data_IF_523079830778
#
_entry.id   IF_523079830778
#
_cell.length_a   1.000
_cell.length_b   1.000
_cell.length_c   1.000
_cell.angle_alpha   90.00
_cell.angle_beta   90.00
_cell.angle_gamma   90.00
#
_symmetry.space_group_name_H-M   'P 1'
#
loop_
_entity.id
_entity.type
_entity.pdbx_description
1 polymer ?
#
# COMPACT_ATOMS: atom_id res chain seq x y z
N UNK A 1 -4.27 -8.75 -28.91
CA UNK A 1 -5.39 -9.57 -27.81
C UNK A 1 -5.78 -8.50 -26.65
N UNK A 2 -7.07 -8.69 -26.38
CA UNK A 2 -7.03 -7.51 -24.77
C UNK A 2 -6.52 -8.82 -23.88
N UNK A 3 -6.01 -7.97 -22.93
CA UNK A 3 -5.79 -8.61 -21.77
C UNK A 3 -6.41 -7.97 -20.75
N UNK A 4 -6.96 -8.65 -19.23
CA UNK A 4 -8.18 -8.36 -18.70
C UNK A 4 -6.93 -8.09 -17.12
N UNK A 5 -7.37 -7.22 -16.33
CA UNK A 5 -6.80 -6.83 -15.49
C UNK A 5 -6.08 -7.77 -14.53
N UNK A 6 -7.17 -8.63 -14.21
CA UNK A 6 -6.98 -10.33 -13.54
C UNK A 6 -5.22 -10.78 -14.17
N UNK A 7 -5.13 -10.71 -15.28
CA UNK A 7 -3.98 -11.35 -16.23
C UNK A 7 -2.90 -10.63 -15.59
N UNK A 8 -2.72 -8.97 -15.44
CA UNK A 8 -1.87 -8.64 -15.06
C UNK A 8 -1.13 -7.62 -13.82
N UNK A 9 -2.26 -8.43 -12.55
CA UNK A 9 -1.86 -7.58 -11.45
C UNK A 9 -1.31 -8.29 -10.55
N UNK A 10 -0.18 -8.09 -9.73
CA UNK A 10 0.37 -8.73 -8.77
C UNK A 10 -1.13 -9.59 -7.52
N UNK A 11 -1.15 -10.81 -7.85
CA UNK A 11 -2.38 -11.72 -6.98
C UNK A 11 -1.97 -11.64 -5.57
N UNK A 12 -0.43 -11.84 -5.14
CA UNK A 12 -0.42 -11.80 -3.64
C UNK A 12 0.47 -10.14 -3.10
N UNK A 13 -0.52 -8.84 -3.07
CA UNK A 13 0.32 -7.49 -2.83
C UNK A 13 0.42 -7.53 -0.87
N UNK A 14 1.26 -6.91 -0.99
CA UNK A 14 2.09 -6.78 0.80
C UNK A 14 0.75 -5.59 0.85
N UNK A 15 0.36 -6.44 2.25
CA UNK A 15 -0.81 -5.31 2.92
C UNK A 15 0.01 -5.32 3.84
N UNK A 16 -0.85 -3.83 4.43
CA UNK A 16 -1.01 -3.12 6.20
C UNK A 16 -2.20 -3.58 7.12
N UNK A 17 -2.03 -3.06 8.18
CA UNK A 17 -2.97 -2.83 8.86
C UNK A 17 -3.40 -1.39 9.53
N UNK A 18 -4.95 -0.83 9.51
CA UNK A 18 -5.07 0.55 10.08
C UNK A 18 -3.94 0.87 11.14
N UNK A 19 -3.93 -0.17 11.94
CA UNK A 19 -3.21 0.04 13.27
C UNK A 19 -1.22 0.06 13.07
N UNK A 20 -0.99 -0.65 12.27
CA UNK A 20 0.52 -0.65 11.67
C UNK A 20 1.47 0.90 11.21
N UNK A 21 2.46 0.83 12.24
CA UNK A 21 2.67 2.61 12.25
C UNK A 21 3.19 2.80 11.12
N UNK A 22 3.18 4.00 10.66
CA UNK A 22 3.71 4.92 9.74
C UNK A 22 5.26 4.45 9.28
N UNK A 23 6.89 4.45 10.39
CA UNK A 23 7.24 4.06 10.29
C UNK A 23 8.03 2.66 9.67
N UNK A 24 6.91 1.70 9.72
CA UNK A 24 6.93 0.26 9.21
C UNK A 24 6.34 0.78 8.05
N UNK A 25 5.20 1.46 7.34
CA UNK A 25 5.07 1.77 6.12
C UNK A 25 6.32 2.03 5.35
N UNK A 26 6.74 2.76 5.61
CA UNK A 26 7.76 4.16 4.89
C UNK A 26 8.68 2.33 4.36
N UNK A 27 8.84 1.76 5.47
CA UNK A 27 10.42 0.97 5.42
C UNK A 27 9.72 -0.13 4.39
N UNK A 28 8.78 -0.78 4.33
CA UNK A 28 7.95 -1.50 3.47
C UNK A 28 7.93 -1.01 2.36
N UNK A 29 7.42 -0.28 2.00
CA UNK A 29 7.71 0.82 0.43
C UNK A 29 8.98 1.05 -0.12
N UNK A 30 10.25 1.44 0.99
CA UNK A 30 11.55 1.47 0.22
C UNK A 30 11.70 0.41 0.44
N UNK A 31 11.71 -0.60 0.77
CA UNK A 31 12.26 -2.18 0.97
C UNK A 31 12.38 -2.48 -0.26
N UNK A 32 10.71 -2.98 -0.42
CA UNK A 32 10.02 -3.41 -1.58
C UNK A 32 10.10 -2.61 -3.05
N UNK A 33 10.64 -1.39 -2.83
CA UNK A 33 10.42 -0.75 -4.04
C UNK A 33 8.89 -0.46 -4.62
N UNK A 34 7.95 -0.57 -4.30
CA UNK A 34 6.81 -0.13 -4.27
C UNK A 34 6.40 1.55 -4.36
N UNK A 35 5.08 2.05 -4.59
CA UNK A 35 4.43 3.34 -4.51
C UNK A 35 3.93 3.04 -3.61
N UNK A 36 3.11 2.25 -3.19
CA UNK A 36 1.98 2.02 -2.64
C UNK A 36 1.71 1.17 -2.14
N UNK A 37 0.96 0.71 -0.93
CA UNK A 37 -0.12 -0.57 -0.67
C UNK A 37 -1.41 -0.72 -0.27
N UNK A 38 -2.02 -1.84 -0.38
CA UNK A 38 -3.30 -1.78 0.31
C UNK A 38 -3.70 -1.83 1.82
N UNK A 39 -4.47 -1.37 2.81
CA UNK A 39 -4.76 -1.08 3.79
C UNK A 39 -5.48 -2.09 3.80
N UNK A 40 -5.62 -3.12 4.42
CA UNK A 40 -6.69 -4.27 5.52
C UNK A 40 -6.98 -3.96 6.55
N UNK A 41 -8.10 -4.29 7.05
CA UNK A 41 -8.53 -4.96 8.29
C UNK A 41 -8.30 -6.06 8.81
N UNK A 42 -8.62 -6.55 9.83
CA UNK A 42 -8.11 -8.26 10.53
C UNK A 42 -9.25 -9.29 9.37
N UNK A 43 -10.48 -8.93 9.04
CA UNK A 43 -11.13 -9.95 8.03
C UNK A 43 -10.95 -10.03 6.52
N UNK A 44 -9.03 -9.41 6.28
CA UNK A 44 -8.91 -9.14 5.06
C UNK A 44 -9.61 -8.41 4.22
N UNK A 45 -10.67 -7.55 4.90
CA UNK A 45 -11.26 -6.55 3.77
C UNK A 45 -10.22 -5.31 4.05
N UNK A 46 -10.42 -4.52 2.19
CA UNK A 46 -9.45 -3.36 2.09
C UNK A 46 -10.69 -2.65 2.68
N UNK A 47 -9.66 -1.49 3.34
CA UNK A 47 -10.49 -0.58 4.13
C UNK A 47 -9.49 1.20 3.69
N UNK A 48 -8.60 1.11 3.27
CA UNK A 48 -7.83 2.59 2.81
C UNK A 48 -6.90 1.82 1.63
N UNK A 49 -5.91 2.78 1.44
CA UNK A 49 -4.70 2.94 0.58
C UNK A 49 -3.46 3.87 0.87
N UNK A 50 -2.45 3.46 0.85
CA UNK A 50 -1.68 4.69 1.11
C UNK A 50 -0.58 4.53 0.05
N UNK A 51 0.15 5.93 -0.21
CA UNK A 51 1.41 5.65 -0.75
C UNK A 51 2.70 6.25 -0.59
N UNK A 52 3.26 6.51 -1.52
CA UNK A 52 4.89 7.31 -0.80
C UNK A 52 4.34 8.56 -1.14
N UNK A 53 3.28 9.10 -1.80
CA UNK A 53 2.59 10.62 -1.88
C UNK A 53 2.00 11.26 -0.84
N UNK A 54 1.41 10.07 -0.16
CA UNK A 54 0.67 10.66 1.23
C UNK A 54 1.31 10.82 2.61
N UNK A 55 2.82 9.67 1.95
CA UNK A 55 4.08 9.83 3.32
C UNK A 55 4.62 11.22 3.27
N UNK A 56 4.59 11.77 1.91
CA UNK A 56 5.44 13.02 1.60
C UNK A 56 4.35 14.35 1.87
N UNK A 57 3.82 14.48 2.21
CA UNK A 57 2.39 15.17 2.32
C UNK A 57 2.32 15.51 4.05
N UNK A 58 2.50 14.16 4.70
CA UNK A 58 2.72 13.95 5.88
C UNK A 58 3.93 14.88 6.75
N UNK A 59 5.12 14.31 6.04
CA UNK A 59 6.52 15.24 6.25
C UNK A 59 6.59 16.45 6.15
N UNK A 60 5.95 16.69 4.91
CA UNK A 60 5.42 18.23 4.39
C UNK A 60 4.72 19.45 5.41
N UNK A 61 3.64 18.51 6.10
CA UNK A 61 2.73 19.71 6.86
C UNK A 61 1.48 19.95 6.10
N UNK A 62 1.18 19.63 5.01
CA UNK A 62 0.34 20.28 4.49
C UNK A 62 -0.90 19.25 4.25
#
# INVERSE_FOLDING_TARGET
MAKTVAEVMTRDPIVVQPETPIKEVIKIIAEQSISGLPVVNEAGKLVGVISETDLLWQETGV
#
